data_IF_811405314365
#
_entry.id   IF_811405314365
#
_cell.length_a   1.000
_cell.length_b   1.000
_cell.length_c   1.000
_cell.angle_alpha   90.00
_cell.angle_beta   90.00
_cell.angle_gamma   90.00
#
_symmetry.space_group_name_H-M   'P 1'
#
loop_
_entity.id
_entity.type
_entity.pdbx_description
1 polymer ?
#
# COMPACT_ATOMS: atom_id res chain seq x y z
N UNK A 1 10.30 -20.78 -11.15
CA UNK A 1 10.19 -19.13 -10.93
C UNK A 1 9.33 -18.78 -10.33
N UNK A 2 9.49 -18.15 -8.53
CA UNK A 2 8.43 -17.60 -7.97
C UNK A 2 8.61 -16.24 -8.18
N UNK A 3 7.78 -15.03 -8.17
CA UNK A 3 8.26 -14.02 -8.39
C UNK A 3 7.85 -13.21 -7.08
N UNK A 4 8.51 -12.38 -6.31
CA UNK A 4 8.68 -11.93 -4.87
C UNK A 4 8.15 -10.32 -4.99
N UNK A 5 7.09 -10.30 -4.40
CA UNK A 5 6.73 -8.22 -4.74
C UNK A 5 6.78 -8.00 -3.52
N UNK A 6 8.15 -7.19 -3.01
CA UNK A 6 7.76 -6.18 -1.90
C UNK A 6 7.31 -4.95 -2.00
N UNK A 7 6.63 -4.50 -0.66
CA UNK A 7 5.84 -3.60 -0.68
C UNK A 7 6.27 -2.65 0.54
N UNK A 8 6.18 -0.93 0.79
CA UNK A 8 6.15 -0.48 1.57
C UNK A 8 5.63 0.64 1.85
N UNK A 9 4.48 0.61 2.82
CA UNK A 9 3.12 1.41 2.61
C UNK A 9 3.33 2.30 4.18
N UNK A 10 1.83 3.57 4.67
CA UNK A 10 2.23 3.73 5.80
C UNK A 10 1.55 2.98 6.57
N UNK A 11 2.12 2.81 7.83
CA UNK A 11 1.66 1.86 8.95
C UNK A 11 -0.29 2.63 9.26
N UNK A 12 -1.30 1.96 8.87
CA UNK A 12 -2.20 2.38 8.99
C UNK A 12 -2.67 2.58 10.48
N UNK A 13 -1.95 1.77 11.29
CA UNK A 13 -1.98 2.36 13.27
C UNK A 13 -1.34 3.55 13.48
N UNK A 14 -0.71 4.21 12.86
CA UNK A 14 0.08 5.54 13.31
C UNK A 14 -0.81 6.72 13.14
N UNK A 15 -2.03 6.83 13.82
CA UNK A 15 -2.57 8.24 13.57
C UNK A 15 -1.96 9.30 13.39
N UNK A 16 -0.70 9.88 13.90
CA UNK A 16 0.10 10.72 13.46
C UNK A 16 1.06 10.55 12.71
N UNK A 17 1.57 9.65 11.89
CA UNK A 17 1.83 9.65 10.75
C UNK A 17 0.24 10.07 9.38
N UNK A 18 -0.90 9.25 9.99
CA UNK A 18 -1.76 9.74 8.45
C UNK A 18 -2.21 11.53 8.40
N UNK A 19 -2.09 11.85 10.46
CA UNK A 19 -2.48 13.30 10.11
C UNK A 19 -1.44 14.36 9.54
N UNK A 20 -0.58 13.68 9.59
CA UNK A 20 1.03 14.32 9.06
C UNK A 20 0.77 14.13 7.53
N UNK A 21 0.86 13.18 7.27
CA UNK A 21 -0.13 13.38 5.50
C UNK A 21 -1.29 13.75 5.08
N UNK A 22 -2.01 14.06 5.76
CA UNK A 22 -3.34 14.79 5.12
C UNK A 22 -2.87 16.14 5.61
N UNK A 23 -1.83 16.45 6.16
CA UNK A 23 -1.27 17.93 6.35
C UNK A 23 -0.68 18.58 5.44
N UNK A 24 0.11 17.39 4.77
CA UNK A 24 1.05 17.60 3.60
C UNK A 24 0.45 18.10 2.39
N UNK A 25 0.72 19.67 2.26
CA UNK A 25 0.07 20.69 1.39
C UNK A 25 -0.18 20.05 -0.09
N UNK A 26 0.15 18.89 -0.99
CA UNK A 26 0.07 18.70 -2.04
C UNK A 26 -0.91 17.38 -2.48
N UNK A 27 -1.79 16.98 -1.10
CA UNK A 27 -3.08 15.88 -1.36
C UNK A 27 -3.76 17.00 -1.63
N UNK A 28 -3.78 17.90 -1.68
CA UNK A 28 -5.00 18.93 -1.68
C UNK A 28 -5.49 19.73 -3.00
N UNK A 29 -4.89 19.75 -4.30
CA UNK A 29 -5.38 20.55 -5.39
C UNK A 29 -6.09 20.00 -6.52
N UNK A 30 -6.19 18.23 -6.38
CA UNK A 30 -6.94 17.93 -7.64
C UNK A 30 -8.16 17.22 -7.03
N UNK A 31 -8.25 16.79 -5.27
CA UNK A 31 -9.40 15.67 -5.07
C UNK A 31 -10.72 16.73 -4.82
N UNK A 32 -11.42 16.03 -5.49
CA UNK A 32 -12.79 16.80 -5.60
C UNK A 32 -13.41 16.13 -3.58
N UNK A 33 -13.11 15.61 -3.27
CA UNK A 33 -13.65 15.04 -1.83
C UNK A 33 -12.13 15.58 -0.99
N UNK A 34 -12.38 15.84 0.05
CA UNK A 34 -11.53 16.05 0.79
C UNK A 34 -10.50 15.02 1.64
N UNK A 35 -9.56 14.80 2.15
CA UNK A 35 -9.01 13.83 2.42
C UNK A 35 -9.20 14.16 4.10
N UNK A 36 -9.02 12.44 4.50
CA UNK A 36 -9.46 12.73 6.28
C UNK A 36 -8.94 11.50 6.51
N UNK A 37 -8.44 11.70 7.76
CA UNK A 37 -7.30 10.25 8.24
C UNK A 37 -8.19 9.00 8.09
N UNK A 38 -9.26 9.51 8.36
CA UNK A 38 -10.45 8.04 8.35
C UNK A 38 -10.77 7.39 7.12
N UNK A 39 -10.45 8.17 5.82
CA UNK A 39 -10.27 7.54 4.67
C UNK A 39 -8.83 7.14 3.82
N UNK A 40 -7.33 8.25 4.33
CA UNK A 40 -6.15 7.30 3.97
C UNK A 40 -5.90 6.34 4.64
N UNK A 41 -6.24 5.82 6.37
CA UNK A 41 -6.86 4.59 6.92
C UNK A 41 -6.98 3.40 5.67
N UNK A 42 -8.43 3.47 5.16
CA UNK A 42 -8.82 2.60 4.39
C UNK A 42 -8.32 2.57 3.04
N UNK A 43 -8.04 3.48 2.52
CA UNK A 43 -7.32 3.07 1.31
C UNK A 43 -5.63 2.35 1.75
N UNK A 44 -5.28 2.38 2.30
CA UNK A 44 -3.16 1.50 3.41
C UNK A 44 -4.35 0.37 3.42
N UNK A 45 -5.07 0.35 4.14
CA UNK A 45 -5.82 -1.11 4.44
C UNK A 45 -6.31 -1.91 3.50
N UNK A 46 -6.72 -1.54 2.33
CA UNK A 46 -7.12 -1.94 1.45
C UNK A 46 -6.05 -2.45 0.22
N UNK A 47 -4.99 -1.66 0.23
CA UNK A 47 -3.65 -1.53 -0.47
C UNK A 47 -3.27 -2.70 0.02
N UNK A 48 -3.17 -2.79 1.62
CA UNK A 48 -2.73 -4.34 2.02
C UNK A 48 -2.96 -5.29 1.47
N UNK A 49 -4.60 -5.49 1.74
CA UNK A 49 -5.53 -6.13 1.95
C UNK A 49 -5.41 -6.94 0.10
N UNK A 50 -5.30 -6.20 -0.39
CA UNK A 50 -5.34 -6.37 -2.00
C UNK A 50 -4.09 -7.10 -2.56
N UNK A 51 -2.99 -6.74 -1.84
CA UNK A 51 -1.63 -8.14 -2.07
C UNK A 51 -2.29 -9.39 -1.78
N UNK A 52 -2.77 -9.67 -0.56
CA UNK A 52 -3.51 -10.70 0.40
C UNK A 52 -4.36 -11.66 -1.12
N UNK A 53 -5.23 -10.92 -1.10
CA UNK A 53 -6.15 -11.60 -2.11
C UNK A 53 -5.40 -11.96 -3.59
N UNK A 54 -5.14 -10.98 -4.45
CA UNK A 54 -4.10 -11.22 -5.00
C UNK A 54 -3.08 -12.17 -5.41
N UNK A 55 -2.24 -12.24 -4.62
CA UNK A 55 -1.79 -13.12 -4.17
C UNK A 55 -2.24 -14.54 -4.07
N UNK A 56 -3.93 -14.96 -3.47
CA UNK A 56 -4.44 -16.25 -3.72
C UNK A 56 -4.97 -16.42 -5.46
N UNK A 57 -4.79 -15.59 -5.92
CA UNK A 57 -5.23 -15.86 -7.40
C UNK A 57 -3.40 -16.26 -7.95
N UNK A 58 -2.69 -15.98 -7.96
CA UNK A 58 -0.96 -16.33 -7.85
C UNK A 58 -0.21 -17.33 -7.60
N UNK A 59 -0.45 -18.63 -7.11
CA UNK A 59 0.09 -19.30 -6.26
C UNK A 59 2.10 -19.39 -6.27
N UNK A 60 2.39 -18.47 -7.45
CA UNK A 60 3.73 -18.29 -7.43
C UNK A 60 4.22 -16.88 -7.21
N UNK A 61 3.49 -16.47 -6.60
CA UNK A 61 3.74 -15.02 -5.68
C UNK A 61 4.33 -14.93 -4.39
N UNK A 62 4.99 -14.96 -4.34
CA UNK A 62 5.59 -14.27 -2.61
C UNK A 62 5.65 -13.30 -2.46
N UNK A 63 5.34 -12.91 -1.15
CA UNK A 63 4.72 -11.14 -0.55
C UNK A 63 5.49 -10.86 0.71
N UNK A 64 6.33 -9.42 0.56
CA UNK A 64 6.68 -9.07 1.98
C UNK A 64 6.20 -7.72 1.77
N UNK A 65 5.46 -7.23 2.95
CA UNK A 65 4.71 -5.91 3.25
C UNK A 65 5.43 -5.34 4.14
N UNK A 66 5.94 -4.60 4.46
CA UNK A 66 6.38 -3.63 5.67
C UNK A 66 5.34 -2.13 5.66
N UNK A 67 4.90 -2.50 6.99
CA UNK A 67 4.39 -0.99 7.35
C UNK A 67 5.27 -0.17 8.14
N UNK A 68 5.53 1.21 7.11
CA UNK A 68 6.54 2.25 7.55
C UNK A 68 5.93 2.87 8.49
N UNK A 69 6.95 4.04 9.34
CA UNK A 69 6.33 4.72 10.47
C UNK A 69 6.81 6.19 9.90
N UNK A 70 7.01 6.14 8.42
CA UNK A 70 7.16 7.63 8.17
C UNK A 70 6.41 6.86 6.48
N UNK A 71 6.44 8.27 5.44
CA UNK A 71 5.95 8.44 4.11
C UNK A 71 6.97 8.73 3.27
N UNK A 72 6.91 8.36 2.29
CA UNK A 72 7.66 8.89 0.79
C UNK A 72 6.84 9.91 0.14
N UNK A 73 7.27 11.10 -0.27
CA UNK A 73 6.99 11.84 -1.28
C UNK A 73 7.15 11.88 -2.60
N UNK A 74 7.80 11.20 -2.61
CA UNK A 74 7.63 9.92 -4.29
C UNK A 74 7.43 8.69 -3.70
N UNK A 75 6.42 7.81 -5.35
CA UNK A 75 6.47 6.54 -5.19
C UNK A 75 7.79 6.11 -5.99
N UNK A 76 7.93 5.51 -5.55
CA UNK A 76 8.90 4.10 -6.31
C UNK A 76 8.42 2.58 -6.47
N UNK A 77 8.90 2.82 -8.07
CA UNK A 77 8.65 1.28 -8.59
C UNK A 77 9.33 0.53 -8.63
N UNK A 78 9.94 -0.31 -8.60
CA UNK A 78 11.10 -0.96 -8.72
C UNK A 78 11.07 -2.35 -9.21
N UNK A 79 12.08 -2.72 -10.32
CA UNK A 79 12.20 -4.60 -10.53
C UNK A 79 13.38 -4.41 -10.54
N UNK A 80 13.89 -5.72 -11.06
CA UNK A 80 15.36 -6.23 -10.91
C UNK A 80 16.40 -5.42 -11.87
N UNK A 81 15.47 -4.61 -13.11
CA UNK A 81 16.17 -4.18 -14.21
C UNK A 81 16.20 -2.45 -14.46
N UNK A 82 15.36 -1.58 -13.68
CA UNK A 82 14.57 -0.35 -13.61
C UNK A 82 14.10 0.16 -12.30
N UNK A 83 14.02 1.22 -11.91
CA UNK A 83 13.85 2.06 -10.69
C UNK A 83 12.82 2.74 -11.30
N UNK A 84 11.41 3.37 -11.49
CA UNK A 84 10.74 4.25 -11.70
C UNK A 84 10.04 5.04 -10.52
N UNK A 85 10.68 6.41 -10.71
CA UNK A 85 10.43 7.26 -9.44
C UNK A 85 9.61 8.49 -9.91
N UNK A 86 8.37 8.32 -9.24
CA UNK A 86 6.99 9.10 -9.92
C UNK A 86 7.08 10.23 -8.55
N UNK A 87 7.05 11.42 -9.19
CA UNK A 87 6.75 12.55 -8.20
C UNK A 87 5.45 12.40 -7.67
N UNK A 88 4.58 13.61 -6.88
CA UNK A 88 2.87 13.88 -6.57
C UNK A 88 2.58 13.68 -7.78
N UNK A 89 2.70 14.92 -9.10
CA UNK A 89 1.75 15.78 -9.39
C UNK A 89 1.07 14.60 -11.02
N UNK A 90 0.02 14.34 -11.00
CA UNK A 90 -0.66 13.63 -11.91
C UNK A 90 0.04 14.81 -13.53
N UNK A 91 0.45 13.37 -14.08
CA UNK A 91 1.09 14.06 -15.56
C UNK A 91 2.62 14.09 -15.58
N UNK A 92 2.97 14.56 -14.31
CA UNK A 92 4.97 14.22 -14.22
C UNK A 92 5.45 13.37 -14.80
N UNK A 93 6.40 13.13 -15.29
CA UNK A 93 7.28 12.18 -16.11
C UNK A 93 7.97 11.53 -14.76
N UNK A 94 7.93 10.13 -14.76
CA UNK A 94 8.82 9.42 -14.28
C UNK A 94 9.88 9.14 -14.54
N UNK A 95 10.71 9.66 -13.55
CA UNK A 95 12.41 9.37 -13.27
C UNK A 95 13.03 8.17 -13.69
N UNK A 96 13.21 7.75 -14.44
CA UNK A 96 13.98 6.13 -14.96
C UNK A 96 15.34 5.67 -14.62
N UNK A 97 15.23 4.95 -13.66
CA UNK A 97 16.89 4.78 -13.57
C UNK A 97 17.08 3.35 -13.98
N UNK A 98 18.13 2.69 -15.18
CA UNK A 98 18.61 1.20 -14.83
C UNK A 98 19.30 0.93 -13.95
N UNK A 99 18.96 -0.80 -13.75
CA UNK A 99 20.37 -1.33 -12.94
C UNK A 99 21.60 -0.81 -13.20
N UNK A 100 22.46 -1.07 -12.45
CA UNK A 100 24.00 -0.43 -11.99
C UNK A 100 24.01 0.27 -12.00
N UNK A 101 23.45 1.49 -12.41
CA UNK A 101 23.56 3.18 -12.20
C UNK A 101 23.37 3.13 -10.72
N UNK A 102 23.73 4.82 -10.77
CA UNK A 102 24.39 4.80 -8.88
C UNK A 102 22.91 5.24 -8.03
N UNK A 103 21.85 5.85 -9.07
CA UNK A 103 20.71 6.24 -8.61
C UNK A 103 19.76 5.11 -8.44
N UNK A 104 19.94 4.26 -9.02
CA UNK A 104 19.06 2.94 -9.32
C UNK A 104 19.70 2.25 -7.64
N UNK A 105 20.99 1.67 -7.72
CA UNK A 105 21.45 1.21 -6.41
C UNK A 105 20.92 2.38 -4.97
N UNK A 106 20.98 3.74 -5.39
CA UNK A 106 20.80 4.42 -3.95
C UNK A 106 19.37 4.07 -3.99
N UNK A 107 18.21 4.32 -4.61
CA UNK A 107 17.11 3.93 -4.39
C UNK A 107 16.82 2.18 -4.20
N UNK A 108 17.50 1.19 -4.37
CA UNK A 108 16.87 0.45 -3.76
C UNK A 108 17.69 0.04 -2.01
N UNK A 109 18.93 0.55 -1.90
CA UNK A 109 19.59 0.74 -0.83
C UNK A 109 18.63 1.83 0.45
N UNK A 110 18.32 3.01 -0.20
CA UNK A 110 16.96 3.33 0.93
C UNK A 110 15.73 2.38 0.79
N UNK A 111 14.99 1.59 0.11
CA UNK A 111 14.54 0.65 0.16
C UNK A 111 14.46 -0.30 0.75
N UNK A 112 15.73 -0.81 1.04
CA UNK A 112 16.20 -1.92 2.00
C UNK A 112 16.32 -1.38 3.55
N UNK A 113 16.69 -0.18 3.30
CA UNK A 113 16.94 0.62 4.68
C UNK A 113 15.72 0.98 5.53
N UNK A 114 14.39 1.60 4.76
CA UNK A 114 13.02 1.83 4.72
C UNK A 114 12.43 0.43 5.69
N UNK A 115 12.56 -0.43 4.44
CA UNK A 115 12.30 -1.79 4.73
C UNK A 115 12.74 -2.68 6.19
N UNK A 116 13.61 -2.52 6.47
CA UNK A 116 14.56 -3.11 8.16
C UNK A 116 13.94 -2.30 9.22
N UNK A 117 13.24 -0.97 9.11
CA UNK A 117 12.76 0.44 10.05
C UNK A 117 10.92 -0.19 10.12
N UNK A 118 10.24 -1.09 9.14
CA UNK A 118 9.06 -1.37 8.57
C UNK A 118 8.63 -2.34 10.17
N UNK A 119 7.00 -2.52 10.55
CA UNK A 119 6.42 -3.51 10.94
C UNK A 119 5.82 -4.25 9.63
N UNK A 120 6.94 -5.71 9.50
CA UNK A 120 6.60 -6.36 8.51
C UNK A 120 5.13 -7.45 9.33
N UNK A 121 4.43 -7.56 8.24
CA UNK A 121 3.38 -8.31 8.02
C UNK A 121 3.54 -9.92 7.98
N UNK A 122 2.60 -10.97 8.61
CA UNK A 122 3.02 -12.03 8.48
C UNK A 122 2.33 -12.72 7.02
N UNK A 123 3.41 -12.98 5.99
CA UNK A 123 3.00 -13.54 4.40
C UNK A 123 2.19 -15.18 4.76
N UNK A 124 1.76 -15.66 5.96
CA UNK A 124 1.20 -16.88 5.86
C UNK A 124 -0.33 -16.74 5.62
N UNK A 125 -0.93 -15.18 5.99
CA UNK A 125 -2.06 -14.77 6.31
C UNK A 125 -2.70 -14.80 4.91
N UNK A 126 -4.04 -15.47 4.89
CA UNK A 126 -5.21 -16.24 3.54
C UNK A 126 -6.20 -14.61 3.69
N UNK A 127 -6.34 -14.54 2.20
CA UNK A 127 -7.36 -14.21 2.22
C UNK A 127 -8.04 -13.98 0.82
N UNK A 128 -9.72 -14.74 0.63
CA UNK A 128 -10.26 -14.65 -0.67
C UNK A 128 -9.98 -14.38 -1.95
N UNK A 129 -9.81 -14.73 -3.21
CA UNK A 129 -9.56 -13.85 -4.33
C UNK A 129 -10.33 -12.83 -4.61
N UNK A 130 -9.76 -11.65 -4.70
CA UNK A 130 -10.25 -10.53 -4.98
C UNK A 130 -12.39 -9.79 -5.44
N UNK A 131 -12.78 -10.95 -6.08
CA UNK A 131 -14.19 -11.32 -6.13
C UNK A 131 -14.75 -12.22 -5.12
N UNK A 132 -13.77 -12.85 -4.31
CA UNK A 132 -15.26 -13.23 -3.11
C UNK A 132 -14.79 -13.11 -2.06
N UNK A 133 -13.77 -11.75 -2.02
CA UNK A 133 -13.35 -11.03 -0.78
C UNK A 133 -15.11 -10.40 0.00
N UNK A 134 -15.36 -11.02 1.14
CA UNK A 134 -16.12 -10.63 2.14
C UNK A 134 -16.01 -9.36 3.58
N UNK A 135 -17.01 -9.27 3.84
CA UNK A 135 -16.32 -8.28 5.27
C UNK A 135 -16.17 -8.88 6.48
N UNK A 136 -17.00 -10.48 6.38
CA UNK A 136 -16.46 -11.11 7.32
C UNK A 136 -15.17 -11.88 7.18
N UNK A 137 -14.40 -11.87 5.97
CA UNK A 137 -13.11 -12.48 5.51
C UNK A 137 -12.31 -11.04 5.70
N UNK A 138 -12.18 -9.63 5.94
CA UNK A 138 -11.73 -8.86 5.56
C UNK A 138 -11.48 -8.53 7.39
N UNK A 139 -12.34 -8.62 8.43
CA UNK A 139 -11.75 -8.48 9.56
C UNK A 139 -11.07 -9.70 10.12
N UNK A 140 -11.43 -10.68 10.06
CA UNK A 140 -10.79 -12.06 9.80
C UNK A 140 -9.03 -11.78 10.09
N UNK A 141 -8.99 -11.08 8.36
CA UNK A 141 -7.76 -10.80 7.90
C UNK A 141 -6.71 -9.91 8.70
N UNK A 142 -7.71 -8.72 9.09
CA UNK A 142 -7.45 -7.62 9.66
C UNK A 142 -6.84 -8.28 11.31
N UNK A 143 -7.34 -9.16 12.16
CA UNK A 143 -6.90 -9.24 13.07
C UNK A 143 -6.16 -9.89 13.07
N UNK A 144 -6.14 -11.26 12.01
CA UNK A 144 -4.78 -12.14 11.77
C UNK A 144 -3.34 -11.22 11.52
N UNK A 145 -3.76 -10.75 10.86
CA UNK A 145 -2.39 -9.24 10.57
C UNK A 145 -2.11 -8.47 11.51
N UNK A 146 -2.93 -8.40 12.37
CA UNK A 146 -2.64 -7.77 13.96
C UNK A 146 -3.05 -6.29 13.94
N UNK A 147 -3.78 -5.76 12.83
CA UNK A 147 -4.09 -4.35 12.07
C UNK A 147 -5.73 -3.66 13.16
N UNK A 148 -5.05 -2.55 13.78
CA UNK A 148 -6.45 -2.29 14.44
C UNK A 148 -7.39 -1.91 13.08
N UNK A 149 -8.63 -2.39 13.75
CA UNK A 149 -9.98 -2.19 12.59
C UNK A 149 -11.06 -1.44 13.63
N UNK A 150 -10.68 -1.43 14.62
CA UNK A 150 -11.70 -0.57 15.60
C UNK A 150 -12.53 1.17 14.89
N UNK A 151 -13.43 1.34 15.47
CA UNK A 151 -14.07 2.26 14.74
C UNK A 151 -14.31 2.56 13.07
N UNK A 152 -14.31 1.48 12.38
CA UNK A 152 -13.98 1.07 10.96
C UNK A 152 -15.76 0.85 10.85
N UNK A 153 -16.88 1.37 10.51
CA UNK A 153 -17.98 1.26 10.09
C UNK A 153 -18.19 -0.32 8.81
N UNK A 154 -19.71 -0.34 9.26
CA UNK A 154 -19.45 -1.83 7.97
C UNK A 154 -19.68 -1.17 6.28
N UNK A 155 -20.57 0.67 6.31
CA UNK A 155 -19.71 0.75 5.19
C UNK A 155 -18.63 1.48 4.56
N UNK A 156 -17.52 1.60 5.92
CA UNK A 156 -15.93 1.65 5.40
C UNK A 156 -15.45 0.35 5.20
N UNK A 157 -16.17 -0.84 5.93
CA UNK A 157 -15.96 -2.19 5.42
C UNK A 157 -15.76 -2.62 3.68
N UNK A 158 -17.13 -2.00 3.50
CA UNK A 158 -17.57 -2.31 2.22
C UNK A 158 -16.62 -1.64 1.09
N UNK A 159 -16.20 -0.28 1.66
CA UNK A 159 -15.34 0.38 0.58
C UNK A 159 -13.77 -0.16 0.52
N UNK A 160 -13.41 -0.66 1.80
CA UNK A 160 -12.46 -1.19 1.55
C UNK A 160 -12.81 -2.40 0.74
N UNK A 161 -13.57 -3.47 0.85
CA UNK A 161 -14.04 -4.76 -0.17
C UNK A 161 -14.08 -3.98 -1.86
N UNK A 162 -14.50 -2.72 -1.87
CA UNK A 162 -14.95 -2.29 -3.42
C UNK A 162 -13.20 -2.21 -3.88
N UNK A 163 -12.86 -1.12 -2.98
CA UNK A 163 -11.02 -0.74 -3.52
C UNK A 163 -10.49 -2.38 -3.69
N UNK A 164 -10.61 -3.23 -3.23
CA UNK A 164 -10.04 -4.65 -3.17
C UNK A 164 -10.36 -5.34 -4.78
N UNK A 165 -12.04 -5.14 -4.66
CA UNK A 165 -12.20 -5.92 -5.94
C UNK A 165 -12.06 -4.73 -7.18
N UNK A 166 -11.85 -3.29 -7.06
CA UNK A 166 -11.39 -2.69 -8.66
C UNK A 166 -10.88 -1.97 -7.83
N UNK A 167 -9.39 -1.88 -8.31
CA UNK A 167 -8.15 -0.98 -7.91
C UNK A 167 -8.22 0.10 -8.89
N UNK A 168 -8.80 0.08 -10.11
CA UNK A 168 -8.85 1.33 -11.09
C UNK A 168 -9.84 2.06 -10.78
N UNK A 169 -10.35 2.30 -9.84
CA UNK A 169 -11.66 3.52 -9.75
C UNK A 169 -11.20 4.19 -8.19
N UNK A 170 -10.03 3.42 -7.82
CA UNK A 170 -9.32 4.54 -6.73
C UNK A 170 -9.86 5.90 -6.77
N UNK A 171 -9.24 6.85 -7.20
CA UNK A 171 -9.30 8.08 -7.48
C UNK A 171 -10.38 8.75 -8.21
N UNK A 172 -11.59 7.86 -8.24
CA UNK A 172 -13.03 8.75 -9.14
C UNK A 172 -13.58 9.02 -7.76
#
# INVERSE_FOLDING_TARGET
MSITVRAQLMDPDDERLLTTYIRYPDTRESAARKWDVARVRHEILAAVLSVYAWREAFPRLDIEIGLSPTFWIMSLDMSQQRALVTGQFKGHPALGHREGTAFYNAHRDEFDAGMAGCRVLDPSVRLPQPDDVTTQSIKEALTALGLDHSGISEEGFAAIGQYIRRPEHRYE
#
